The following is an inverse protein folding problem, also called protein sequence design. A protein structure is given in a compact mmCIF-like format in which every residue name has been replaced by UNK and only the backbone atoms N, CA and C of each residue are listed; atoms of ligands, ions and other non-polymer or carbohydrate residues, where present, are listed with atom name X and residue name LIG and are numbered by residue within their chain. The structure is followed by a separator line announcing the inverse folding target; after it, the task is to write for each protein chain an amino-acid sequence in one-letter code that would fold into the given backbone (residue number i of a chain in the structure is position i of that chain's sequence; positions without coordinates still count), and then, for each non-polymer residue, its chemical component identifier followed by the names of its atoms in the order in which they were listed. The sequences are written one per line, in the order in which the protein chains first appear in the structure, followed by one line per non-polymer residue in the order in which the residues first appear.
data_IF_645909239855
#
_entry.id   IF_645909239855
#
_cell.length_a   1.000
_cell.length_b   1.000
_cell.length_c   1.000
_cell.angle_alpha   90.00
_cell.angle_beta   90.00
_cell.angle_gamma   90.00
#
_symmetry.space_group_name_H-M   'P 1'
#
loop_
_entity.id
_entity.type
_entity.pdbx_description
1 polymer ?
#
# COMPACT_ATOMS: atom_id res chain seq x y z
N UNK A 1 -5.55 3.16 10.98
CA UNK A 1 -5.42 3.88 12.52
C UNK A 1 -6.04 3.65 14.08
N UNK A 2 -5.46 4.11 14.98
CA UNK A 2 -5.86 3.56 16.43
C UNK A 2 -6.87 4.50 16.70
N UNK A 3 -8.19 3.84 16.61
CA UNK A 3 -9.37 4.30 17.10
C UNK A 3 -9.41 4.31 18.75
N UNK A 4 -9.76 5.09 19.66
CA UNK A 4 -10.18 4.70 20.84
C UNK A 4 -11.38 5.14 21.00
N UNK A 5 -11.91 4.15 22.05
CA UNK A 5 -13.10 4.21 22.31
C UNK A 5 -13.40 4.26 23.52
N UNK A 6 -14.50 4.44 24.34
CA UNK A 6 -15.37 4.88 25.96
C UNK A 6 -15.50 3.20 25.64
N UNK A 7 -14.74 2.31 27.01
CA UNK A 7 -15.70 1.53 27.40
C UNK A 7 -16.43 1.22 28.71
N UNK A 8 -17.92 1.63 28.24
CA UNK A 8 -19.07 1.92 29.74
C UNK A 8 -18.83 0.98 30.55
N UNK A 9 -18.50 -0.22 30.47
CA UNK A 9 -18.39 -1.44 31.47
C UNK A 9 -17.48 -1.09 32.92
N UNK A 10 -16.36 -1.37 32.01
CA UNK A 10 -15.02 -0.48 32.92
C UNK A 10 -14.71 0.68 33.10
N UNK A 11 -15.40 1.69 32.43
CA UNK A 11 -15.42 3.16 32.63
C UNK A 11 -14.31 3.23 31.95
N UNK A 12 -13.20 2.79 31.17
CA UNK A 12 -11.94 2.71 30.48
C UNK A 12 -11.87 3.29 29.12
N UNK A 13 -11.14 4.13 29.08
CA UNK A 13 -10.32 4.10 27.84
C UNK A 13 -9.42 3.34 27.36
N UNK A 14 -10.60 2.38 25.43
CA UNK A 14 -9.90 1.45 25.28
C UNK A 14 -9.35 1.59 23.40
N UNK A 15 -8.08 0.87 23.33
CA UNK A 15 -7.56 1.82 22.18
C UNK A 15 -7.61 0.40 21.54
N UNK A 16 -7.93 0.43 20.28
CA UNK A 16 -8.54 -0.04 18.62
C UNK A 16 -7.61 -0.57 17.74
N UNK A 17 -6.77 -1.04 17.07
CA UNK A 17 -6.30 -1.02 16.19
C UNK A 17 -5.82 -1.95 15.28
N UNK A 18 -5.80 -1.92 13.91
CA UNK A 18 -5.66 -3.36 12.77
C UNK A 18 -4.73 -3.81 12.83
N UNK A 19 -4.48 -5.16 12.27
CA UNK A 19 -3.75 -6.43 12.57
C UNK A 19 -3.11 -7.14 11.05
N UNK A 20 -3.78 -6.47 10.37
CA UNK A 20 -3.83 -7.38 8.85
C UNK A 20 -5.46 -8.00 8.78
N UNK A 21 -5.28 -8.83 10.35
CA UNK A 21 -6.37 -9.75 10.25
C UNK A 21 -7.45 -9.38 11.30
N UNK A 22 -8.17 -9.07 11.26
CA UNK A 22 -8.85 -7.97 12.01
C UNK A 22 -8.07 -7.01 13.21
N UNK A 23 -8.66 -7.03 14.21
CA UNK A 23 -8.24 -5.75 15.17
C UNK A 23 -7.64 -6.07 16.61
N UNK A 24 -6.61 -5.68 17.00
CA UNK A 24 -5.65 -6.00 18.75
C UNK A 24 -6.88 -4.63 19.01
N UNK A 25 -7.03 -4.85 20.43
CA UNK A 25 -7.11 -3.86 21.29
C UNK A 25 -6.81 -3.94 23.17
N UNK A 26 -6.42 -3.05 23.57
CA UNK A 26 -5.94 -2.58 24.98
C UNK A 26 -6.34 -1.53 25.49
N UNK A 27 -6.93 -1.88 26.50
CA UNK A 27 -6.95 -0.89 28.22
C UNK A 27 -5.59 0.14 28.42
N UNK A 28 -5.97 1.47 28.39
CA UNK A 28 -5.37 2.47 28.58
C UNK A 28 -5.22 2.48 29.61
N UNK A 29 -6.51 3.30 30.14
CA UNK A 29 -6.64 4.02 31.22
C UNK A 29 -8.20 4.06 31.85
N UNK A 30 -8.28 3.96 33.00
CA UNK A 30 -10.09 4.17 33.70
C UNK A 30 -10.36 5.63 34.59
N UNK A 31 -11.04 5.31 33.75
CA UNK A 31 -11.51 7.00 34.63
C UNK A 31 -12.14 7.07 36.31
N UNK A 32 -11.66 8.15 36.68
CA UNK A 32 -12.38 8.14 38.40
C UNK A 32 -13.71 8.46 37.91
N UNK A 33 -14.23 8.30 39.04
CA UNK A 33 -15.64 8.19 39.80
C UNK A 33 -16.02 9.55 39.45
N UNK A 34 -16.98 9.95 38.58
CA UNK A 34 -17.75 11.69 38.79
C UNK A 34 -16.97 11.94 37.23
N UNK A 35 -16.36 11.45 36.38
CA UNK A 35 -15.99 12.29 35.36
C UNK A 35 -16.88 12.35 34.14
N UNK A 36 -17.41 12.89 33.96
CA UNK A 36 -18.90 13.48 32.83
C UNK A 36 -18.75 12.81 31.04
N UNK A 37 -19.54 11.86 31.13
CA UNK A 37 -19.58 11.08 30.05
C UNK A 37 -19.05 11.88 28.40
N UNK A 38 -19.22 12.72 28.54
CA UNK A 38 -18.84 14.04 27.46
C UNK A 38 -17.18 14.16 27.40
N UNK A 39 -16.76 14.39 28.45
CA UNK A 39 -15.02 14.56 28.56
C UNK A 39 -14.56 13.27 28.24
N UNK A 40 -15.13 11.88 28.88
CA UNK A 40 -14.74 10.87 28.44
C UNK A 40 -14.64 10.20 26.75
N UNK A 41 -15.87 10.79 26.55
CA UNK A 41 -15.92 11.01 24.85
C UNK A 41 -14.95 11.47 23.91
N UNK A 42 -14.90 13.08 24.41
CA UNK A 42 -13.88 13.70 24.00
C UNK A 42 -12.36 13.30 24.09
N UNK A 43 -11.94 12.65 25.22
CA UNK A 43 -10.65 12.49 25.52
C UNK A 43 -10.22 11.08 24.42
N UNK A 44 -11.38 10.49 23.67
CA UNK A 44 -11.84 9.51 23.06
C UNK A 44 -11.61 9.85 21.23
N UNK A 45 -12.18 10.89 21.15
CA UNK A 45 -12.16 11.50 19.90
C UNK A 45 -10.55 12.04 19.73
N UNK A 46 -10.44 13.63 20.57
CA UNK A 46 -9.05 13.52 20.53
C UNK A 46 -8.18 12.62 20.89
N UNK A 47 -7.75 11.44 20.98
CA UNK A 47 -6.91 10.67 21.21
C UNK A 47 -6.78 9.79 20.12
N UNK A 48 -8.21 9.59 18.85
CA UNK A 48 -8.41 9.22 17.99
C UNK A 48 -7.32 9.99 17.01
N UNK A 49 -8.23 11.06 16.69
CA UNK A 49 -7.88 12.16 15.82
C UNK A 49 -6.13 12.28 15.80
N UNK A 50 -5.29 12.53 17.18
CA UNK A 50 -3.86 12.67 16.81
C UNK A 50 -3.53 11.00 16.37
N UNK A 51 -4.00 10.00 16.82
CA UNK A 51 -3.56 8.43 15.62
C UNK A 51 -3.43 8.92 14.55
N UNK A 52 -4.87 9.73 14.47
CA UNK A 52 -5.05 9.80 12.67
C UNK A 52 -3.96 10.52 11.82
N UNK A 53 -3.53 11.89 12.70
CA UNK A 53 -2.48 12.35 12.28
C UNK A 53 -0.88 11.92 12.15
N UNK A 54 -1.09 11.13 13.27
CA UNK A 54 0.37 10.58 13.49
C UNK A 54 0.53 9.67 11.93
N UNK A 55 -0.29 8.67 12.01
CA UNK A 55 -0.38 7.85 11.07
C UNK A 55 -0.27 8.32 9.60
N UNK A 56 -0.95 9.54 9.14
CA UNK A 56 -1.14 10.43 7.88
C UNK A 56 0.60 10.38 7.56
N UNK A 57 1.33 10.77 8.70
CA UNK A 57 3.06 11.23 8.27
C UNK A 57 3.40 9.82 8.06
N UNK A 58 3.12 8.80 8.31
CA UNK A 58 3.70 7.60 7.64
C UNK A 58 3.26 7.22 6.16
N UNK A 59 2.07 7.38 6.14
CA UNK A 59 0.88 6.88 4.65
C UNK A 59 1.72 7.85 3.79
N UNK A 60 1.90 9.50 4.18
CA UNK A 60 2.32 10.27 3.36
C UNK A 60 3.19 10.88 4.01
N UNK A 61 4.76 10.23 3.36
CA UNK A 61 6.37 10.99 3.56
C UNK A 61 6.72 11.64 3.33
N UNK A 62 7.69 12.41 3.56
CA UNK A 62 8.24 13.54 2.54
C UNK A 62 9.49 12.92 1.24
N UNK A 63 10.21 11.73 1.93
CA UNK A 63 10.57 10.83 0.54
C UNK A 63 9.55 10.23 -0.53
N UNK A 64 8.13 10.63 -0.68
CA UNK A 64 6.97 10.15 -1.16
C UNK A 64 6.69 11.23 -2.32
N UNK A 65 7.37 12.30 -1.80
CA UNK A 65 7.50 13.25 -2.89
C UNK A 65 7.68 13.65 -3.77
N UNK A 66 7.60 14.55 -5.37
CA UNK A 66 7.93 14.47 -6.59
C UNK A 66 8.90 15.15 -6.09
N UNK A 67 9.91 15.11 -6.75
CA UNK A 67 11.46 16.42 -6.85
C UNK A 67 11.15 17.99 -6.98
N UNK A 68 9.68 18.24 -7.54
CA UNK A 68 9.43 19.27 -8.20
C UNK A 68 8.33 20.15 -7.13
N UNK A 69 8.31 19.51 -5.98
CA UNK A 69 7.38 20.17 -5.29
C UNK A 69 8.20 20.01 -3.33
N UNK A 70 9.10 21.26 -3.59
CA UNK A 70 10.02 21.82 -2.15
C UNK A 70 9.09 22.08 -1.14
N UNK A 71 8.00 22.90 -1.61
CA UNK A 71 7.33 22.95 -0.31
C UNK A 71 5.94 22.40 0.46
N UNK A 72 6.13 21.25 -0.46
CA UNK A 72 4.79 20.14 -0.27
C UNK A 72 5.94 19.02 0.86
N UNK A 73 7.37 18.79 0.33
CA UNK A 73 8.16 18.18 0.92
C UNK A 73 8.59 18.94 2.43
N UNK A 74 9.09 19.99 2.31
CA UNK A 74 9.18 20.54 3.78
C UNK A 74 7.54 20.42 4.53
N UNK A 75 6.60 20.56 3.91
CA UNK A 75 5.29 20.95 4.90
C UNK A 75 5.67 19.16 5.40
N UNK A 76 5.65 18.09 4.69
CA UNK A 76 5.90 16.60 5.65
C UNK A 76 6.50 16.57 6.63
N UNK A 77 8.19 17.11 6.31
CA UNK A 77 8.88 17.39 7.62
C UNK A 77 8.72 17.85 8.55
N UNK A 78 8.08 19.04 8.40
CA UNK A 78 7.40 19.74 9.78
C UNK A 78 6.58 19.12 9.94
N UNK A 79 5.89 18.12 9.57
CA UNK A 79 4.41 17.81 10.02
C UNK A 79 5.04 16.72 11.08
N UNK A 80 6.07 16.06 10.14
CA UNK A 80 7.12 14.88 11.53
C UNK A 80 8.00 15.18 12.62
N UNK A 81 8.70 16.15 12.55
CA UNK A 81 8.97 17.41 13.17
C UNK A 81 8.10 17.65 14.62
N UNK A 82 7.61 17.81 14.51
CA UNK A 82 5.68 17.92 15.55
C UNK A 82 5.92 17.28 16.48
N UNK A 83 6.28 15.86 16.05
CA UNK A 83 6.34 14.42 16.83
C UNK A 83 7.26 15.07 18.15
N UNK A 84 8.29 15.99 17.81
CA UNK A 84 9.07 16.63 19.03
C UNK A 84 7.90 17.44 20.51
N UNK A 85 6.85 17.82 19.85
CA UNK A 85 6.19 19.07 20.43
C UNK A 85 5.50 18.35 21.01
N UNK A 86 4.71 17.00 20.58
CA UNK A 86 3.19 16.24 21.39
C UNK A 86 3.32 16.60 22.43
N UNK A 87 4.14 15.72 23.54
CA UNK A 87 4.19 15.75 24.89
C UNK A 87 3.79 17.26 25.81
N UNK A 88 4.45 18.25 24.77
CA UNK A 88 4.64 19.19 25.87
C UNK A 88 3.37 20.38 25.26
N UNK A 89 3.19 20.21 23.90
CA UNK A 89 1.23 20.29 23.49
C UNK A 89 0.21 19.74 24.69
N UNK A 90 0.49 18.28 24.84
CA UNK A 90 -0.24 18.12 25.82
C UNK A 90 -0.09 18.39 27.58
N UNK A 91 0.43 18.62 27.67
CA UNK A 91 0.82 19.22 29.36
C UNK A 91 0.66 20.89 29.32
N UNK A 92 1.02 21.41 28.29
CA UNK A 92 0.70 23.19 28.37
C UNK A 92 0.22 22.97 26.95
N UNK A 93 -1.34 22.80 26.93
CA UNK A 93 -1.85 23.22 25.87
C UNK A 93 -2.37 24.58 25.39
N UNK A 94 -2.86 25.30 23.96
CA UNK A 94 -3.07 26.26 23.80
C UNK A 94 -4.46 26.72 25.04
N UNK A 95 -4.75 27.49 25.22
CA UNK A 95 -5.78 28.01 26.07
C UNK A 95 -6.55 28.95 25.17
N UNK A 96 -7.95 29.08 25.95
CA UNK A 96 -8.85 30.52 25.00
C UNK A 96 -8.11 31.89 25.92
N UNK A 97 -8.12 32.29 25.40
CA UNK A 97 -7.56 34.04 25.78
C UNK A 97 -8.35 34.53 26.55
N UNK A 98 -8.48 35.75 27.42
CA UNK A 98 -9.03 36.48 27.88
C UNK A 98 -10.62 37.25 27.00
N UNK A 99 -10.49 37.02 26.01
CA UNK A 99 -11.78 37.41 24.96
C UNK A 99 -12.24 36.18 24.74
N UNK A 100 -11.86 34.84 25.06
CA UNK A 100 -12.48 33.35 24.49
C UNK A 100 -11.69 33.17 22.75
N UNK A 101 -10.22 33.68 22.57
CA UNK A 101 -10.21 33.09 21.15
C UNK A 101 -9.11 31.93 21.48
N UNK A 102 -8.88 31.24 21.02
CA UNK A 102 -8.02 30.38 21.22
C UNK A 102 -6.73 30.12 19.86
N UNK A 103 -5.84 29.76 19.92
CA UNK A 103 -4.47 30.17 19.04
C UNK A 103 -5.08 28.57 18.67
N UNK A 104 -4.59 28.07 17.43
CA UNK A 104 -5.04 27.39 16.89
C UNK A 104 -3.30 26.71 15.79
N UNK A 105 -2.67 25.70 15.94
CA UNK A 105 -1.74 25.08 15.28
C UNK A 105 -2.71 24.81 13.31
N UNK A 106 -1.68 25.28 12.72
CA UNK A 106 -2.22 24.53 11.26
C UNK A 106 -1.33 23.22 11.15
N UNK A 107 -0.36 22.68 12.39
CA UNK A 107 -0.36 21.48 11.89
C UNK A 107 -1.25 20.15 13.04
N UNK A 108 -1.32 19.32 12.08
CA UNK A 108 -2.21 18.55 12.74
C UNK A 108 -2.07 17.65 14.27
N UNK A 109 -0.88 17.40 14.07
CA UNK A 109 -0.16 16.38 15.63
C UNK A 109 -0.55 17.64 16.10
N UNK A 110 0.46 18.77 16.11
CA UNK A 110 0.04 19.88 17.61
C UNK A 110 -1.41 20.32 18.01
N UNK A 111 -2.29 20.07 17.03
CA UNK A 111 -3.37 20.82 17.14
C UNK A 111 -4.25 20.05 18.27
N UNK A 112 -4.07 18.80 17.51
CA UNK A 112 -4.25 17.09 18.14
C UNK A 112 -4.23 17.23 19.85
N UNK A 113 -2.61 17.67 19.98
CA UNK A 113 -1.66 17.26 21.25
C UNK A 113 -2.72 18.09 21.80
N UNK A 114 -2.51 19.48 21.38
CA UNK A 114 -3.02 20.81 22.39
C UNK A 114 -5.14 20.17 22.79
N UNK A 115 -5.27 19.79 21.78
CA UNK A 115 -7.34 19.66 21.87
C UNK A 115 -7.33 18.45 23.24
N UNK A 116 -6.19 17.16 23.12
CA UNK A 116 -6.09 15.89 24.47
C UNK A 116 -5.65 16.93 25.40
N UNK A 117 -4.94 17.84 25.75
CA UNK A 117 -4.12 18.18 27.11
C UNK A 117 -5.58 19.40 27.86
N UNK A 118 -5.94 20.01 26.34
CA UNK A 118 -7.32 20.83 27.20
C UNK A 118 -8.67 19.88 27.82
N UNK A 119 -9.00 18.58 26.84
CA UNK A 119 -9.99 17.73 27.70
C UNK A 119 -9.11 17.11 29.18
N UNK A 120 -8.32 16.94 29.14
CA UNK A 120 -7.34 16.59 30.53
C UNK A 120 -7.44 17.38 31.26
N UNK A 121 -6.92 18.85 30.33
CA UNK A 121 -7.33 19.94 31.92
C UNK A 121 -8.58 19.94 32.65
N UNK A 122 -9.88 19.56 32.11
CA UNK A 122 -11.09 20.26 32.34
C UNK A 122 -11.22 18.75 33.20
N UNK A 123 -10.74 17.67 33.06
CA UNK A 123 -11.34 16.34 33.55
C UNK A 123 -10.49 16.23 34.97
N UNK A 124 -9.13 17.41 35.27
CA UNK A 124 -8.60 17.31 36.44
C UNK A 124 -7.76 16.58 37.28
N UNK A 125 -7.55 15.41 36.36
CA UNK A 125 -7.14 13.72 37.08
C UNK A 125 -5.50 13.93 36.30
N UNK A 126 -4.53 14.16 37.63
CA UNK A 126 -3.15 14.04 37.01
C UNK A 126 -2.47 12.37 36.86
N UNK A 127 -2.55 11.53 37.18
CA UNK A 127 -2.62 10.09 37.33
C UNK A 127 -3.37 9.75 35.96
N UNK A 128 -4.43 10.27 35.37
CA UNK A 128 -5.02 10.04 34.04
C UNK A 128 -3.96 10.51 32.88
N UNK A 129 -3.50 12.04 33.43
CA UNK A 129 -2.57 12.75 31.95
C UNK A 129 -1.30 12.01 31.89
N UNK A 130 -0.58 11.24 33.15
CA UNK A 130 0.64 10.71 32.82
C UNK A 130 0.56 9.41 32.02
N UNK A 131 -0.77 8.70 32.25
CA UNK A 131 -1.15 7.08 31.32
C UNK A 131 -1.72 7.82 30.16
N UNK A 132 -2.02 8.95 29.63
CA UNK A 132 -2.56 9.18 28.51
C UNK A 132 -1.41 9.82 27.68
N UNK A 133 -0.25 10.33 28.42
CA UNK A 133 1.73 10.87 27.80
C UNK A 133 2.01 9.59 27.73
N UNK A 134 1.93 8.51 28.28
CA UNK A 134 2.60 7.17 27.77
C UNK A 134 1.82 6.31 27.00
N UNK A 135 0.40 6.84 26.31
CA UNK A 135 -0.22 5.88 24.99
C UNK A 135 0.37 6.85 24.31
N UNK A 136 0.02 7.95 24.21
CA UNK A 136 0.38 8.83 22.99
C UNK A 136 1.62 8.73 22.84
N UNK A 137 3.16 8.55 23.79
CA UNK A 137 4.06 8.08 23.47
C UNK A 137 4.15 6.76 22.79
N UNK A 138 3.41 5.82 23.12
CA UNK A 138 3.58 4.03 22.56
C UNK A 138 2.88 4.47 21.07
N UNK A 139 1.95 5.25 21.16
CA UNK A 139 1.25 5.75 19.57
C UNK A 139 2.78 6.15 18.80
N UNK A 140 3.62 7.23 18.80
CA UNK A 140 4.36 7.65 18.11
C UNK A 140 5.65 7.11 18.18
N UNK A 141 5.72 5.89 18.94
CA UNK A 141 6.80 4.94 18.69
C UNK A 141 6.55 3.87 17.59
N UNK A 142 5.58 3.44 17.69
CA UNK A 142 4.71 2.60 16.63
C UNK A 142 4.74 3.47 15.05
N UNK A 143 4.82 4.02 15.10
CA UNK A 143 4.68 5.00 13.40
C UNK A 143 5.97 5.31 13.51
N UNK A 144 7.27 5.09 14.33
CA UNK A 144 8.64 5.17 14.39
C UNK A 144 9.32 4.24 13.50
N UNK A 145 8.72 2.87 14.39
CA UNK A 145 9.01 1.23 14.49
C UNK A 145 8.81 1.01 13.11
N UNK A 146 7.39 1.32 12.33
CA UNK A 146 6.82 0.82 11.03
C UNK A 146 7.37 1.42 9.98
N UNK A 147 8.00 2.72 10.10
CA UNK A 147 9.32 3.90 9.37
C UNK A 147 10.22 2.97 9.03
N UNK A 148 11.10 2.28 9.93
CA UNK A 148 12.12 1.61 10.07
C UNK A 148 11.43 -0.33 9.40
N UNK A 149 10.45 -0.04 9.35
CA UNK A 149 10.21 -1.78 8.82
C UNK A 149 10.07 -2.29 10.10
N UNK A 150 10.23 -2.25 11.32
CA UNK A 150 9.59 -3.32 12.42
C UNK A 150 7.85 -2.96 12.74
N UNK A 151 7.54 -3.97 12.06
CA UNK A 151 5.77 -4.33 11.99
C UNK A 151 5.31 -4.48 13.40
N UNK A 152 6.21 -4.80 14.90
CA UNK A 152 5.81 -5.63 16.20
C UNK A 152 5.12 -4.65 16.95
N UNK A 153 4.21 -5.27 17.48
CA UNK A 153 3.49 -4.48 18.74
C UNK A 153 2.00 -4.06 18.14
N UNK A 154 1.97 -1.80 18.23
CA UNK A 154 0.92 -1.69 17.24
C UNK A 154 1.32 -1.14 15.93
N UNK A 155 3.22 -1.36 15.49
CA UNK A 155 3.24 -0.85 14.32
C UNK A 155 2.88 -1.78 13.25
N UNK A 156 2.12 -2.52 13.94
CA UNK A 156 1.06 -3.52 12.53
C UNK A 156 0.41 -3.12 12.02
N UNK A 157 -0.10 -1.90 12.24
CA UNK A 157 -1.08 -0.96 11.54
C UNK A 157 -0.96 -0.72 10.23
N UNK A 158 0.55 -0.69 10.03
CA UNK A 158 1.09 -0.36 8.79
C UNK A 158 0.75 -1.58 7.75
N UNK A 159 0.56 -2.81 7.90
CA UNK A 159 0.23 -4.09 6.87
C UNK A 159 -1.01 -3.33 6.39
N UNK A 160 -2.21 -2.44 6.69
CA UNK A 160 -3.38 -2.10 6.03
C UNK A 160 -3.46 -0.93 5.53
N UNK A 161 -2.15 0.00 5.37
CA UNK A 161 -1.63 1.42 5.07
C UNK A 161 -1.21 1.43 3.85
N UNK A 162 -2.12 2.16 2.65
CA UNK A 162 -1.62 2.57 1.79
C UNK A 162 -0.55 3.61 1.49
N UNK A 163 1.00 3.35 1.95
CA UNK A 163 2.18 4.08 2.17
C UNK A 163 2.89 3.99 0.79
N UNK A 164 2.93 5.61 0.57
CA UNK A 164 3.84 5.56 -1.34
C UNK A 164 4.82 5.55 -0.64
N UNK A 165 5.59 4.71 -0.27
CA UNK A 165 6.94 4.39 0.00
C UNK A 165 6.87 2.71 0.50
N UNK A 166 8.10 2.21 0.48
CA UNK A 166 8.52 0.64 0.58
C UNK A 166 9.83 0.57 1.42
N UNK A 167 9.35 -0.16 2.57
CA UNK A 167 10.38 -0.18 3.14
C UNK A 167 11.52 -0.98 3.18
N UNK A 168 13.07 -1.05 2.56
CA UNK A 168 13.54 -2.26 2.51
C UNK A 168 13.50 -3.29 3.20
N UNK A 169 13.18 -3.45 4.81
CA UNK A 169 13.30 -4.41 5.21
C UNK A 169 12.14 -5.13 5.19
N UNK A 170 10.85 -4.62 4.85
CA UNK A 170 10.14 -5.08 4.39
C UNK A 170 9.58 -6.07 2.98
N UNK A 171 10.60 -5.04 2.04
CA UNK A 171 10.64 -5.64 0.83
C UNK A 171 11.18 -6.85 0.72
N UNK A 172 12.50 -7.25 1.99
CA UNK A 172 13.19 -8.56 1.69
C UNK A 172 12.44 -9.85 2.70
N UNK A 173 10.91 -9.23 3.60
CA UNK A 173 10.25 -9.63 4.30
C UNK A 173 9.36 -10.41 2.84
N UNK A 174 8.77 -9.45 2.43
CA UNK A 174 7.94 -9.86 1.15
C UNK A 174 8.53 -11.30 0.04
N UNK A 175 10.16 -10.68 -0.18
CA UNK A 175 10.42 -11.41 -1.10
C UNK A 175 10.70 -12.96 -0.46
N UNK A 176 10.96 -12.82 1.01
CA UNK A 176 11.27 -14.22 1.64
C UNK A 176 9.93 -15.08 1.56
N UNK A 177 8.59 -14.44 1.51
CA UNK A 177 7.85 -15.18 1.70
C UNK A 177 7.25 -15.83 0.05
N UNK A 178 7.99 -14.97 -0.63
CA UNK A 178 7.54 -15.62 -2.25
C UNK A 178 8.60 -16.37 -2.93
N UNK A 179 9.96 -16.59 -2.23
CA UNK A 179 10.62 -17.50 -1.91
C UNK A 179 9.84 -19.05 -1.53
N UNK A 180 9.56 -18.55 -0.48
CA UNK A 180 9.12 -20.09 0.08
C UNK A 180 8.12 -20.59 -0.87
N UNK A 181 6.94 -19.45 -1.71
CA UNK A 181 5.71 -20.12 -1.93
C UNK A 181 5.45 -18.89 -3.37
N UNK A 182 5.77 -19.00 -4.36
CA UNK A 182 5.86 -17.98 -5.35
C UNK A 182 4.16 -17.81 -5.93
N UNK A 183 3.44 -18.14 -5.48
CA UNK A 183 1.72 -18.04 -5.92
C UNK A 183 1.28 -17.18 -5.39
N UNK A 184 2.11 -16.78 -3.79
CA UNK A 184 1.46 -15.62 -3.55
C UNK A 184 0.79 -16.33 -2.48
N UNK A 185 1.38 -15.98 -0.62
CA UNK A 185 0.67 -16.68 0.06
C UNK A 185 0.35 -15.63 0.90
N UNK A 186 -0.84 -16.12 1.53
CA UNK A 186 -2.00 -15.04 2.69
C UNK A 186 -0.97 -14.27 3.34
N UNK A 187 -0.04 -14.07 3.75
CA UNK A 187 0.65 -12.91 4.69
C UNK A 187 1.11 -12.30 3.84
N UNK A 188 1.09 -12.03 2.80
CA UNK A 188 1.58 -10.90 1.73
C UNK A 188 0.41 -9.89 1.89
N UNK A 189 -0.74 -10.16 2.47
CA UNK A 189 -1.68 -9.31 2.52
C UNK A 189 -2.07 -8.79 4.17
N UNK A 190 -1.29 -9.64 4.89
CA UNK A 190 -1.65 -9.28 6.28
C UNK A 190 -0.39 -9.20 7.39
N UNK A 191 0.43 -9.70 6.82
CA UNK A 191 2.15 -9.45 7.77
C UNK A 191 2.64 -8.51 7.42
N UNK A 192 2.84 -7.97 6.28
CA UNK A 192 3.96 -7.39 5.49
C UNK A 192 3.62 -5.64 4.84
N UNK A 193 4.10 -4.71 4.77
CA UNK A 193 3.35 -3.52 4.59
C UNK A 193 3.43 -3.86 3.01
N UNK A 194 2.07 -3.39 2.44
CA UNK A 194 1.56 -3.72 1.27
C UNK A 194 2.10 -3.46 0.08
N UNK A 195 2.88 -1.58 -0.03
CA UNK A 195 3.85 -1.25 -1.01
C UNK A 195 5.19 -2.16 -0.94
N UNK A 196 5.41 -2.77 0.22
CA UNK A 196 6.72 -3.67 -0.02
C UNK A 196 6.24 -4.75 -0.93
N UNK A 197 5.52 -5.78 0.02
CA UNK A 197 4.80 -6.56 -1.10
C UNK A 197 4.38 -6.48 -2.68
N UNK A 198 4.37 -5.40 -2.75
CA UNK A 198 4.26 -5.11 -4.15
C UNK A 198 5.84 -4.86 -5.03
N UNK A 199 6.62 -4.61 -4.78
CA UNK A 199 7.75 -4.43 -5.28
C UNK A 199 8.00 -5.91 -5.42
N UNK A 200 8.29 -7.03 -4.18
CA UNK A 200 8.40 -7.86 -4.01
C UNK A 200 8.05 -9.25 -5.21
N UNK A 201 6.52 -8.52 -5.39
CA UNK A 201 5.79 -9.45 -6.22
C UNK A 201 6.02 -9.09 -8.12
N UNK A 202 6.07 -7.92 -8.03
CA UNK A 202 6.69 -7.06 -9.56
C UNK A 202 8.21 -7.89 -10.03
N UNK A 203 9.08 -7.48 -8.89
CA UNK A 203 10.32 -8.72 -8.91
C UNK A 203 9.90 -9.77 -9.46
N UNK A 204 9.07 -10.97 -9.01
CA UNK A 204 8.64 -12.20 -8.99
C UNK A 204 8.05 -12.57 -10.11
N UNK A 205 6.66 -11.59 -10.90
CA UNK A 205 6.11 -11.85 -11.88
C UNK A 205 6.98 -11.44 -12.95
N UNK A 206 8.47 -10.78 -12.98
CA UNK A 206 9.43 -10.46 -13.98
C UNK A 206 10.15 -11.50 -14.44
N UNK A 207 10.42 -12.71 -13.10
CA UNK A 207 11.45 -14.07 -12.96
C UNK A 207 10.39 -14.64 -13.92
N UNK A 208 8.92 -15.10 -13.31
CA UNK A 208 8.00 -15.50 -13.98
C UNK A 208 7.90 -15.73 -15.26
N UNK A 209 7.01 -14.48 -15.76
CA UNK A 209 7.15 -14.17 -17.25
C UNK A 209 8.40 -14.28 -18.45
N UNK A 210 9.70 -13.90 -17.34
CA UNK A 210 10.92 -13.85 -18.56
C UNK A 210 11.16 -15.45 -18.58
N UNK A 211 10.61 -16.53 -17.82
CA UNK A 211 10.55 -17.90 -17.57
C UNK A 211 9.89 -18.67 -18.65
N UNK A 212 8.73 -18.31 -18.55
CA UNK A 212 7.73 -18.10 -19.61
C UNK A 212 8.00 -17.97 -20.79
N UNK A 213 7.90 -16.29 -21.01
CA UNK A 213 8.70 -16.12 -22.17
C UNK A 213 9.82 -16.89 -23.18
N UNK A 214 10.71 -17.51 -22.36
CA UNK A 214 11.76 -18.25 -22.36
C UNK A 214 10.96 -19.44 -23.18
N UNK A 215 10.48 -19.91 -22.66
CA UNK A 215 9.48 -21.40 -22.88
C UNK A 215 8.79 -21.06 -24.38
N UNK A 216 7.83 -20.05 -24.43
CA UNK A 216 7.22 -20.11 -25.82
C UNK A 216 7.39 -19.51 -26.42
N UNK A 217 9.21 -19.09 -26.32
CA UNK A 217 10.39 -17.86 -27.52
C UNK A 217 9.11 -16.78 -27.82
N UNK A 218 8.96 -15.95 -26.91
CA UNK A 218 8.28 -15.25 -26.85
C UNK A 218 8.78 -13.71 -25.84
N UNK A 219 8.15 -12.60 -26.01
CA UNK A 219 8.78 -11.36 -25.00
C UNK A 219 7.77 -11.56 -24.19
N UNK A 220 8.35 -11.47 -22.80
CA UNK A 220 8.16 -11.53 -21.51
C UNK A 220 6.39 -10.82 -21.27
N UNK A 221 6.57 -9.49 -21.58
CA UNK A 221 5.25 -9.00 -21.36
C UNK A 221 3.91 -8.64 -22.28
N UNK A 222 4.38 -10.06 -22.92
CA UNK A 222 3.33 -10.38 -24.06
C UNK A 222 2.46 -11.98 -23.64
N UNK A 223 2.90 -12.77 -22.62
CA UNK A 223 2.78 -14.01 -21.74
C UNK A 223 1.29 -13.97 -21.48
N UNK A 224 0.58 -12.59 -21.03
CA UNK A 224 -0.32 -12.28 -20.11
C UNK A 224 -1.79 -12.38 -20.86
N UNK A 225 -1.23 -12.07 -22.40
CA UNK A 225 -2.58 -11.98 -23.56
C UNK A 225 -2.69 -13.33 -24.08
N UNK A 226 -1.25 -14.40 -24.06
CA UNK A 226 -1.66 -15.57 -24.59
C UNK A 226 -2.58 -16.55 -23.45
N UNK A 227 -2.31 -16.42 -21.97
CA UNK A 227 -2.28 -16.45 -21.30
C UNK A 227 -3.99 -16.24 -20.91
N UNK A 228 -4.23 -15.19 -21.17
CA UNK A 228 -5.85 -14.88 -21.10
C UNK A 228 -7.08 -15.82 -22.27
N UNK A 229 -6.01 -16.65 -23.44
CA UNK A 229 -7.23 -17.14 -24.39
C UNK A 229 -7.23 -18.29 -23.40
N UNK A 230 -6.01 -19.43 -22.88
CA UNK A 230 -6.64 -20.10 -21.96
C UNK A 230 -7.35 -20.23 -20.70
N UNK A 231 -6.85 -19.07 -20.02
CA UNK A 231 -7.73 -18.53 -18.79
C UNK A 231 -8.00 -17.19 -18.36
N UNK A 232 -9.40 -16.73 -18.51
CA UNK A 232 -8.87 -15.34 -17.65
C UNK A 232 -8.07 -14.66 -17.18
N UNK A 233 -7.87 -13.76 -17.00
CA UNK A 233 -6.48 -12.68 -16.01
C UNK A 233 -6.15 -11.56 -16.82
N UNK A 234 -6.04 -10.74 -15.66
CA UNK A 234 -5.02 -10.12 -15.64
C UNK A 234 -3.85 -9.84 -16.73
N UNK A 235 -4.20 -8.69 -17.84
CA UNK A 235 -3.14 -7.76 -18.62
C UNK A 235 -2.79 -6.64 -18.37
N UNK A 236 -3.46 -5.32 -18.47
CA UNK A 236 -3.05 -4.54 -18.51
C UNK A 236 -2.02 -4.35 -17.63
N UNK A 237 -1.90 -4.38 -15.88
CA UNK A 237 -1.33 -4.30 -15.01
C UNK A 237 0.17 -4.60 -15.46
N UNK A 238 -0.06 -6.41 -15.40
CA UNK A 238 1.40 -6.73 -15.10
C UNK A 238 2.33 -7.04 -16.56
N UNK A 239 1.31 -6.74 -17.71
CA UNK A 239 2.15 -6.63 -18.95
C UNK A 239 2.69 -5.46 -18.68
N UNK A 240 2.18 -4.21 -18.31
CA UNK A 240 2.94 -2.46 -18.28
C UNK A 240 4.11 -2.65 -17.00
N UNK A 241 3.70 -3.45 -15.95
CA UNK A 241 5.21 -3.49 -14.88
C UNK A 241 6.27 -4.46 -15.75
N UNK A 242 5.77 -5.36 -16.33
CA UNK A 242 6.91 -6.02 -16.61
C UNK A 242 7.67 -5.98 -18.17
N UNK A 243 6.98 -4.99 -18.63
CA UNK A 243 7.49 -4.32 -20.45
C UNK A 243 8.15 -3.05 -19.65
N UNK A 244 8.14 -2.09 -18.73
CA UNK A 244 8.68 -1.12 -17.96
C UNK A 244 10.42 -1.94 -17.16
N UNK A 245 9.86 -2.94 -16.79
CA UNK A 245 11.15 -3.56 -16.00
C UNK A 245 12.11 -4.15 -17.05
N UNK A 246 11.62 -5.07 -17.94
CA UNK A 246 12.37 -5.83 -19.34
C UNK A 246 12.87 -4.63 -20.30
N UNK A 247 12.16 -4.18 -20.43
CA UNK A 247 12.40 -3.23 -21.98
C UNK A 247 12.81 -1.96 -21.62
N UNK A 248 12.22 -1.21 -20.65
CA UNK A 248 12.82 0.08 -20.14
C UNK A 248 14.24 0.14 -19.16
N UNK A 249 13.99 -1.14 -18.79
CA UNK A 249 15.02 -1.07 -18.42
C UNK A 249 14.88 -0.64 -16.36
N UNK A 250 13.74 -0.51 -15.94
CA UNK A 250 13.48 0.55 -14.88
C UNK A 250 13.56 -0.98 -13.57
N UNK A 251 13.82 0.03 -12.42
CA UNK A 251 13.87 -0.82 -11.27
C UNK A 251 12.17 -1.38 -10.84
N UNK A 252 11.94 -2.57 -10.55
CA UNK A 252 10.42 -2.87 -9.89
C UNK A 252 10.20 -2.19 -9.17
N UNK A 253 11.40 -1.40 -8.03
CA UNK A 253 10.44 -0.41 -6.75
C UNK A 253 10.22 0.61 -7.28
N UNK A 254 10.65 1.74 -8.88
CA UNK A 254 10.37 2.58 -9.12
C UNK A 254 8.81 2.78 -10.00
N UNK A 255 8.86 1.42 -10.31
CA UNK A 255 7.81 1.14 -11.29
C UNK A 255 6.16 1.20 -10.13
N UNK A 256 6.39 0.21 -9.19
CA UNK A 256 5.21 -0.11 -8.24
C UNK A 256 5.21 1.58 -7.52
N UNK A 257 6.30 2.06 -7.33
CA UNK A 257 6.15 3.73 -6.28
C UNK A 257 5.23 4.47 -7.59
N UNK A 258 5.91 4.14 -8.62
CA UNK A 258 4.74 5.02 -9.30
C UNK A 258 3.38 5.21 -9.71
N UNK A 259 3.27 3.37 -9.86
CA UNK A 259 1.82 3.55 -10.02
C UNK A 259 0.89 3.57 -8.95
N UNK A 260 1.57 3.44 -7.70
CA UNK A 260 0.82 3.97 -6.57
C UNK A 260 0.39 4.90 -6.21
N UNK A 261 2.00 6.16 -6.44
CA UNK A 261 1.51 7.54 -6.07
C UNK A 261 0.78 8.17 -7.24
N UNK A 262 0.78 7.82 -8.66
CA UNK A 262 -0.62 7.62 -9.20
C UNK A 262 -1.64 7.68 -8.62
N UNK A 263 -2.01 6.32 -8.62
CA UNK A 263 -3.55 5.98 -7.70
C UNK A 263 -3.71 6.85 -6.66
N UNK A 264 -2.61 7.02 -5.82
CA UNK A 264 -3.28 7.64 -4.73
C UNK A 264 -3.21 9.35 -4.85
N UNK A 265 -2.59 9.80 -6.48
CA UNK A 265 -3.14 11.29 -6.57
C UNK A 265 -4.37 11.31 -7.49
N UNK A 266 -5.23 10.18 -8.32
CA UNK A 266 -6.57 10.31 -8.21
C UNK A 266 -7.17 9.90 -7.07
N UNK A 267 -7.11 9.29 -6.29
CA UNK A 267 -8.07 9.10 -5.21
C UNK A 267 -7.95 10.79 -4.47
N UNK A 268 -7.43 11.87 -4.62
CA UNK A 268 -7.56 13.15 -3.76
C UNK A 268 -7.84 13.98 -5.07
N UNK A 269 -8.26 13.37 -6.06
CA UNK A 269 -9.93 14.04 -7.26
C UNK A 269 -8.53 14.95 -8.06
N UNK A 270 -7.08 14.65 -8.46
CA UNK A 270 -6.25 14.98 -8.93
C UNK A 270 -5.75 14.21 -9.96
N UNK A 271 -5.34 15.05 -10.92
CA UNK A 271 -5.19 14.34 -12.02
C UNK A 271 -2.95 13.96 -11.78
N UNK A 272 -3.08 12.98 -12.29
CA UNK A 272 -1.24 12.51 -11.78
C UNK A 272 -0.50 13.39 -12.96
N UNK A 273 -0.64 13.15 -13.89
CA UNK A 273 0.02 14.16 -15.38
C UNK A 273 -0.84 14.83 -16.19
N UNK A 274 -1.43 15.99 -16.02
CA UNK A 274 -2.39 16.72 -16.77
C UNK A 274 -1.31 17.38 -17.48
N UNK A 275 -0.24 17.33 -18.33
CA UNK A 275 0.29 17.18 -19.12
C UNK A 275 0.66 16.35 -20.45
N UNK A 276 0.48 15.24 -19.70
CA UNK A 276 1.00 14.03 -20.60
C UNK A 276 -0.54 13.44 -20.94
N UNK A 277 -1.32 13.55 -20.09
CA UNK A 277 -3.08 13.18 -20.36
C UNK A 277 -3.38 14.41 -21.79
N UNK A 278 -3.39 15.42 -21.74
CA UNK A 278 -3.58 16.53 -22.80
C UNK A 278 -2.72 16.37 -24.05
N UNK A 279 -1.61 15.95 -24.03
CA UNK A 279 -1.03 15.10 -25.44
C UNK A 279 -1.19 14.30 -25.34
N UNK A 280 -1.88 13.51 -24.76
CA UNK A 280 -2.24 11.85 -25.30
C UNK A 280 -4.03 12.43 -25.96
N UNK A 281 -4.57 13.09 -25.56
CA UNK A 281 -6.09 13.73 -25.74
C UNK A 281 -5.56 14.43 -27.21
N UNK A 282 -4.69 14.94 -27.13
CA UNK A 282 -4.05 15.87 -28.59
C UNK A 282 -4.12 14.99 -29.73
N UNK A 283 -3.00 13.63 -29.42
CA UNK A 283 -2.65 12.85 -30.34
C UNK A 283 -4.18 11.98 -30.44
N UNK A 284 -4.85 11.41 -30.07
CA UNK A 284 -6.03 10.90 -30.13
C UNK A 284 -6.91 11.24 -31.50
N UNK A 285 -7.05 12.78 -30.73
CA UNK A 285 -7.59 13.57 -32.05
C UNK A 285 -7.12 14.38 -33.40
N UNK A 286 -5.60 14.42 -33.18
CA UNK A 286 -5.26 14.29 -34.63
C UNK A 286 -5.38 12.89 -35.47
N UNK A 287 -5.34 11.87 -34.64
CA UNK A 287 -5.85 10.22 -35.24
C UNK A 287 -7.20 10.49 -35.48
N UNK A 288 -8.20 10.78 -35.03
CA UNK A 288 -9.90 10.58 -35.47
C UNK A 288 -9.56 11.80 -36.56
N UNK A 289 -9.08 12.89 -36.77
CA UNK A 289 -9.29 13.92 -37.23
C UNK A 289 -8.94 13.26 -39.57
N UNK A 290 -8.56 12.49 -39.15
CA UNK A 290 -7.74 11.42 -40.33
C UNK A 290 -8.73 10.49 -40.79
N UNK A 291 -10.04 10.42 -40.01
CA UNK A 291 -11.12 9.24 -40.90
C UNK A 291 -12.27 9.99 -40.91
N UNK A 292 -13.22 9.44 -41.46
CA UNK A 292 -14.45 9.68 -41.65
C UNK A 292 -15.40 10.19 -40.56
N UNK A 293 -16.28 10.50 -40.11
CA UNK A 293 -16.74 11.30 -39.33
C UNK A 293 -17.19 10.02 -38.18
N UNK A 294 -18.01 9.38 -38.98
CA UNK A 294 -18.74 7.63 -38.77
C UNK A 294 -17.81 7.24 -37.48
N UNK A 295 -16.16 7.08 -38.10
CA UNK A 295 -15.57 6.48 -37.26
C UNK A 295 -14.51 6.90 -36.08
N UNK A 296 -14.71 8.18 -36.06
CA UNK A 296 -14.04 9.12 -34.95
C UNK A 296 -14.87 8.82 -33.68
N UNK A 297 -15.77 8.83 -33.19
CA UNK A 297 -16.01 8.57 -31.88
C UNK A 297 -15.38 6.97 -31.48
N UNK A 298 -15.54 6.08 -32.32
CA UNK A 298 -14.92 4.48 -31.97
C UNK A 298 -13.49 4.76 -31.92
N UNK A 299 -12.63 5.79 -32.57
CA UNK A 299 -11.09 5.81 -32.51
C UNK A 299 -10.73 6.63 -31.03
N UNK A 300 -11.23 7.50 -30.62
CA UNK A 300 -11.58 8.38 -29.59
C UNK A 300 -11.63 7.14 -28.78
N UNK A 301 -12.72 6.70 -28.22
CA UNK A 301 -12.86 5.75 -27.10
C UNK A 301 -11.70 4.50 -26.67
N UNK A 302 -10.90 3.96 -28.39
CA UNK A 302 -10.06 3.13 -28.07
C UNK A 302 -9.03 3.70 -27.98
N UNK A 303 -8.75 5.19 -28.09
CA UNK A 303 -7.29 5.75 -27.88
C UNK A 303 -7.04 6.89 -26.58
N UNK A 304 -8.44 7.40 -25.74
CA UNK A 304 -8.65 7.53 -24.94
C UNK A 304 -7.97 6.32 -23.57
N UNK A 305 -7.91 6.88 -22.32
CA UNK A 305 -7.61 5.91 -21.62
C UNK A 305 -9.10 5.83 -20.85
N UNK A 306 -9.56 4.86 -20.60
CA UNK A 306 -11.18 4.92 -19.86
C UNK A 306 -11.20 5.23 -18.36
N UNK A 307 -10.11 5.26 -17.52
CA UNK A 307 -9.47 5.61 -16.65
C UNK A 307 -8.68 6.39 -16.31
N UNK A 308 -8.40 7.02 -14.97
CA UNK A 308 -7.52 7.76 -14.79
C UNK A 308 -5.92 7.34 -14.25
N UNK A 309 -6.35 6.38 -13.91
CA UNK A 309 -4.82 5.29 -13.39
C UNK A 309 -5.55 3.65 -13.79
N UNK A 310 -4.49 2.95 -13.57
CA UNK A 310 -4.33 1.94 -13.82
C UNK A 310 -5.15 1.23 -12.42
N UNK A 311 -5.32 1.54 -11.90
CA UNK A 311 -5.15 0.78 -10.19
C UNK A 311 -6.52 1.62 -9.35
N UNK A 312 -6.96 0.87 -8.79
CA UNK A 312 -7.97 1.14 -7.90
C UNK A 312 -8.13 2.04 -6.73
N UNK A 313 -8.17 3.22 -7.24
CA UNK A 313 -7.57 4.16 -6.30
C UNK A 313 -7.87 3.87 -4.67
N UNK A 314 -9.04 3.41 -4.49
CA UNK A 314 -9.72 3.24 -3.17
C UNK A 314 -8.73 2.12 -2.16
N UNK A 315 -8.03 1.58 -2.42
CA UNK A 315 -7.31 0.21 -2.48
C UNK A 315 -5.80 -0.02 -2.92
N UNK A 316 -4.91 1.34 -3.50
CA UNK A 316 -3.81 0.70 -5.12
C UNK A 316 -3.04 -0.07 -4.32
N UNK A 317 -2.70 0.12 -3.52
CA UNK A 317 -1.11 -1.38 -3.17
C UNK A 317 -2.51 -3.20 -3.35
N UNK A 318 -2.71 -2.79 -2.35
CA UNK A 318 -4.01 -4.65 -2.12
C UNK A 318 -4.57 -4.87 -4.06
N UNK A 319 -4.88 -3.77 -4.58
CA UNK A 319 -5.29 -3.95 -6.16
C UNK A 319 -4.00 -4.28 -6.80
N UNK A 320 -3.21 -3.78 -6.70
CA UNK A 320 -1.99 -3.49 -7.92
C UNK A 320 -1.41 -5.32 -7.41
N UNK A 321 -1.20 -5.64 -6.12
CA UNK A 321 -0.58 -6.91 -5.64
C UNK A 321 -1.48 -8.05 -5.84
N UNK A 322 -2.85 -7.83 -6.09
CA UNK A 322 -3.70 -8.96 -6.40
C UNK A 322 -3.47 -9.15 -8.41
N UNK A 323 -3.56 -8.30 -8.94
CA UNK A 323 -3.09 -8.14 -10.15
C UNK A 323 -1.31 -8.70 -10.40
N UNK A 324 -0.27 -8.01 -10.09
CA UNK A 324 0.89 -9.10 -9.78
C UNK A 324 0.82 -10.56 -9.47
N UNK A 325 0.37 -10.62 -8.43
CA UNK A 325 0.18 -12.24 -8.36
C UNK A 325 -0.49 -13.16 -9.01
N UNK A 326 -1.83 -11.91 -9.85
CA UNK A 326 -2.56 -12.70 -11.28
C UNK A 326 -1.64 -13.35 -11.74
N UNK A 327 -0.74 -12.42 -12.53
CA UNK A 327 0.33 -12.57 -13.51
C UNK A 327 1.43 -13.56 -13.42
N UNK A 328 1.65 -13.99 -12.06
CA UNK A 328 2.17 -14.77 -11.74
C UNK A 328 2.08 -16.14 -12.51
N UNK A 329 0.82 -16.76 -11.93
CA UNK A 329 -0.65 -17.62 -11.78
C UNK A 329 -0.52 -17.29 -13.47
N UNK A 330 -1.20 -16.69 -14.11
CA UNK A 330 -1.03 -16.79 -15.42
C UNK A 330 -0.02 -17.31 -16.44
N UNK A 331 1.44 -16.94 -15.68
CA UNK A 331 2.29 -17.10 -16.31
C UNK A 331 2.76 -18.81 -15.95
N UNK A 332 2.55 -19.11 -15.09
CA UNK A 332 2.51 -20.61 -14.56
C UNK A 332 1.47 -21.43 -15.50
N UNK A 333 0.16 -20.81 -15.35
CA UNK A 333 -0.80 -21.82 -16.71
C UNK A 333 -0.15 -21.52 -18.40
N UNK A 334 0.20 -20.48 -18.92
CA UNK A 334 1.05 -20.80 -20.14
C UNK A 334 2.23 -21.30 -19.90
N UNK A 335 3.02 -21.68 -19.19
CA UNK A 335 4.24 -22.30 -19.24
C UNK A 335 3.74 -24.11 -19.05
N UNK A 336 2.82 -23.68 -18.31
CA UNK A 336 2.20 -25.55 -18.21
C UNK A 336 1.53 -25.97 -19.53
N UNK A 337 0.66 -25.07 -20.22
CA UNK A 337 0.17 -25.53 -21.55
C UNK A 337 1.41 -26.03 -22.81
N UNK A 338 2.40 -24.60 -22.93
CA UNK A 338 3.58 -25.04 -23.03
C UNK A 338 4.58 -26.30 -22.88
N UNK A 339 4.60 -26.70 -21.84
CA UNK A 339 5.31 -28.07 -21.47
C UNK A 339 4.91 -29.24 -21.75
N UNK A 340 3.02 -29.58 -21.48
CA UNK A 340 2.00 -30.31 -21.66
C UNK A 340 2.24 -30.46 -23.77
N UNK A 341 1.91 -29.28 -24.38
CA UNK A 341 1.74 -29.48 -25.56
C UNK A 341 3.17 -30.33 -26.09
N UNK A 342 4.91 -30.29 -26.14
CA UNK A 342 5.68 -30.91 -25.81
C UNK A 342 5.53 -32.43 -25.47
N UNK A 343 4.80 -32.75 -24.37
CA UNK A 343 4.61 -33.98 -23.64
C UNK A 343 4.23 -34.94 -24.98
N UNK A 344 4.57 -36.55 -24.74
CA UNK A 344 4.46 -36.95 -26.15
C UNK A 344 3.94 -38.40 -25.29
N UNK A 345 3.12 -38.08 -24.28
CA UNK A 345 2.79 -39.47 -23.10
C UNK A 345 1.96 -41.21 -24.32
N UNK A 346 2.68 -41.65 -23.63
CA UNK A 346 2.72 -43.19 -24.73
C UNK A 346 1.19 -44.11 -24.14
N UNK A 347 0.50 -43.53 -23.10
CA UNK A 347 -0.57 -44.37 -22.90
C UNK A 347 -1.76 -43.79 -22.13
N UNK A 348 -2.01 -42.16 -21.87
CA UNK A 348 -2.94 -42.07 -21.64
C UNK A 348 -4.20 -42.77 -20.03
N UNK A 349 -3.30 -42.59 -19.12
CA UNK A 349 -4.15 -42.89 -18.08
C UNK A 349 -4.56 -41.69 -17.05
N UNK A 350 -5.66 -41.12 -16.21
CA UNK A 350 -5.83 -40.11 -16.00
C UNK A 350 -4.80 -39.68 -14.29
N UNK A 351 -3.88 -40.69 -14.14
CA UNK A 351 -3.12 -40.62 -12.61
C UNK A 351 -2.05 -40.61 -13.36
N UNK A 352 -0.97 -40.39 -14.78
CA UNK A 352 -0.54 -39.96 -15.17
C UNK A 352 -0.34 -38.54 -15.54
N UNK A 353 -1.24 -38.00 -16.23
CA UNK A 353 -1.24 -36.51 -16.47
C UNK A 353 -1.44 -36.12 -15.37
N UNK A 354 -2.19 -36.65 -13.57
CA UNK A 354 -2.10 -35.44 -12.66
C UNK A 354 -0.14 -35.50 -12.06
N UNK A 355 0.20 -36.77 -12.34
CA UNK A 355 1.56 -36.69 -11.59
C UNK A 355 2.44 -35.45 -12.53
N UNK A 356 2.00 -35.38 -14.22
CA UNK A 356 2.66 -34.32 -15.04
C UNK A 356 2.63 -33.16 -14.83
N UNK A 357 0.92 -32.49 -14.34
CA UNK A 357 0.78 -31.46 -13.80
C UNK A 357 1.83 -30.90 -13.12
N UNK A 358 2.11 -31.78 -11.60
CA UNK A 358 2.43 -31.91 -10.37
C UNK A 358 3.99 -31.37 -10.63
N UNK A 359 4.73 -32.45 -11.50
CA UNK A 359 6.31 -32.51 -12.59
C UNK A 359 6.57 -30.91 -12.92
N UNK A 360 5.29 -30.64 -13.87
CA UNK A 360 5.47 -29.68 -14.75
C UNK A 360 5.13 -28.14 -13.78
N UNK A 361 4.45 -27.97 -12.48
CA UNK A 361 4.16 -26.96 -11.52
C UNK A 361 5.40 -26.88 -11.10
N UNK A 362 6.10 -27.78 -10.54
CA UNK A 362 7.70 -28.24 -9.91
C UNK A 362 8.68 -27.34 -10.36
N UNK A 363 8.59 -27.88 -11.85
CA UNK A 363 9.96 -27.18 -12.56
C UNK A 363 9.65 -25.88 -12.83
N UNK A 364 8.34 -25.11 -12.89
CA UNK A 364 8.02 -23.82 -13.55
C UNK A 364 8.72 -23.07 -12.02
N UNK A 365 8.37 -23.69 -10.93
CA UNK A 365 8.61 -22.86 -9.77
C UNK A 365 10.19 -22.48 -9.16
N UNK A 366 10.66 -23.98 -9.71
CA UNK A 366 12.72 -24.00 -9.00
C UNK A 366 13.19 -23.27 -10.23
N UNK A 367 12.59 -22.95 -11.57
CA UNK A 367 13.05 -22.27 -12.81
C UNK A 367 12.73 -20.50 -12.05
N UNK A 368 11.33 -19.83 -11.53
CA UNK A 368 11.19 -19.06 -11.16
C UNK A 368 12.10 -18.60 -10.18
N UNK A 369 12.32 -19.25 -9.31
CA UNK A 369 13.03 -18.94 -8.07
C UNK A 369 14.88 -19.07 -8.15
N UNK A 370 15.16 -19.85 -9.36
CA UNK A 370 16.11 -19.15 -10.24
C UNK A 370 16.49 -17.88 -10.38
N UNK A 371 15.58 -17.59 -11.87
CA UNK A 371 15.33 -16.21 -12.84
C UNK A 371 15.51 -14.94 -11.34
N UNK A 372 14.69 -15.24 -10.45
CA UNK A 372 15.12 -14.39 -9.30
C UNK A 372 15.61 -14.22 -8.21
N UNK A 373 16.71 -15.51 -7.72
CA UNK A 373 17.83 -15.19 -7.50
C UNK A 373 19.18 -14.78 -8.34
N UNK A 374 18.70 -15.19 -9.63
CA UNK A 374 19.85 -14.29 -10.31
C UNK A 374 19.72 -12.82 -10.68
N UNK A 375 18.40 -11.88 -10.43
CA UNK A 375 18.43 -10.97 -10.97
C UNK A 375 17.61 -10.13 -9.24
N UNK A 376 18.41 -10.48 -8.32
CA UNK A 376 17.70 -10.34 -7.12
C UNK A 376 18.55 -8.74 -6.61
N UNK A 377 19.98 -8.48 -7.49
CA UNK A 377 20.03 -7.19 -7.59
C UNK A 377 19.04 -6.12 -7.54
N UNK A 378 18.10 -6.06 -9.03
CA UNK A 378 17.15 -5.61 -9.33
C UNK A 378 16.07 -5.16 -8.15
N UNK A 379 16.07 -5.81 -7.18
CA UNK A 379 15.05 -5.65 -6.05
C UNK A 379 15.30 -4.48 -5.14
N UNK A 380 16.63 -4.09 -5.76
CA UNK A 380 17.14 -2.63 -3.90
C UNK A 380 16.60 -1.46 -4.84
#
# INVERSE_FOLDING_TARGET
MTVYAYDAGTQGVLAVWPAGVGNRAATVATFGEGTPDALRLLLCDALSTLSEALWDTYVHPASAVADDSDRERWRREQHREAFGEVVEGIRTPNLPDETGTLTASYDAVEAAAHQIGRVLLDIGDGPLVETVIAEVRREMDAVTSAERGDLTGRAVQAVVLDRVDASPVQVQAADALLASDPSGPPELFTAVDPAAACVAAAHWLVAAATVTGAADDREPWTVFAESDTIQACSIEVPSAVVEAVVAEGRAPRAVVLALLSEASTVRRGRVPDPEAVAEQVAAAHRHAERLPPEQRDALLRALLPPRATLLDPLRPSRDLLEHLLDGIRSSAVLYREVALDEWTGDDGSPDDEDDEVERVDGEFVAEVRAEATATHDRLT
#
